data_IF_005432950224
#
_entry.id   IF_005432950224
#
_cell.length_a   1.000
_cell.length_b   1.000
_cell.length_c   1.000
_cell.angle_alpha   90.00
_cell.angle_beta   90.00
_cell.angle_gamma   90.00
#
_symmetry.space_group_name_H-M   'P 1'
#
loop_
_entity.id
_entity.type
_entity.pdbx_description
1 polymer ?
#
# COMPACT_ATOMS: atom_id res chain seq x y z
N UNK A 1 -18.38 6.12 22.29
CA UNK A 1 -17.06 5.07 22.65
C UNK A 1 -16.58 5.50 23.30
N UNK A 2 -16.77 5.07 24.59
CA UNK A 2 -16.09 5.10 26.09
C UNK A 2 -16.12 3.82 27.12
N UNK A 3 -15.23 3.23 27.08
CA UNK A 3 -14.34 1.85 27.79
C UNK A 3 -13.85 1.52 27.82
N UNK A 4 -12.31 1.20 28.37
CA UNK A 4 -11.43 -0.17 28.78
C UNK A 4 -9.93 0.77 27.29
N UNK A 5 -9.06 0.86 28.08
CA UNK A 5 -7.83 1.27 27.21
C UNK A 5 -7.56 -0.95 26.26
N UNK A 6 -8.16 -1.38 26.63
CA UNK A 6 -7.39 -2.74 26.43
C UNK A 6 -8.42 -3.04 24.98
N UNK A 7 -9.43 -2.44 24.69
CA UNK A 7 -10.54 -3.00 24.24
C UNK A 7 -10.74 -1.72 22.69
N UNK A 8 -9.66 -0.67 23.17
CA UNK A 8 -9.72 -0.01 21.54
C UNK A 8 -8.42 -0.30 21.07
N UNK A 9 -7.03 -1.14 21.84
CA UNK A 9 -6.39 -1.78 20.84
C UNK A 9 -7.11 -2.84 20.03
N UNK A 10 -7.91 -4.01 20.64
CA UNK A 10 -8.58 -4.56 19.58
C UNK A 10 -9.57 -4.09 18.86
N UNK A 11 -10.09 -3.20 18.97
CA UNK A 11 -10.97 -2.54 18.16
C UNK A 11 -9.73 -2.25 16.69
N UNK A 12 -8.97 -1.59 16.97
CA UNK A 12 -7.85 -0.93 15.79
C UNK A 12 -7.48 -2.16 14.99
N UNK A 13 -7.07 -3.01 15.59
CA UNK A 13 -6.64 -4.47 15.17
C UNK A 13 -7.48 -4.91 14.20
N UNK A 14 -8.70 -5.16 14.40
CA UNK A 14 -9.96 -5.59 13.54
C UNK A 14 -10.13 -4.80 12.53
N UNK A 15 -10.29 -3.29 12.87
CA UNK A 15 -10.83 -2.25 12.09
C UNK A 15 -9.98 -2.30 10.73
N UNK A 16 -8.29 -2.69 11.00
CA UNK A 16 -7.32 -2.97 9.67
C UNK A 16 -7.35 -4.42 9.12
N UNK A 17 -7.29 -5.16 9.94
CA UNK A 17 -7.06 -6.62 9.78
C UNK A 17 -7.92 -6.89 8.64
N UNK A 18 -9.22 -6.69 8.97
CA UNK A 18 -10.31 -7.18 7.92
C UNK A 18 -10.38 -6.53 6.76
N UNK A 19 -9.93 -5.59 6.35
CA UNK A 19 -10.26 -5.00 4.77
C UNK A 19 -8.75 -5.63 4.44
N UNK A 20 -7.48 -5.73 5.41
CA UNK A 20 -6.32 -6.52 4.39
C UNK A 20 -6.46 -7.65 4.62
N UNK A 21 -7.35 -9.05 4.98
CA UNK A 21 -7.73 -10.31 4.59
C UNK A 21 -8.43 -10.13 3.40
N UNK A 22 -9.57 -9.38 3.35
CA UNK A 22 -10.64 -9.50 1.74
C UNK A 22 -9.07 -8.90 0.86
N UNK A 23 -8.37 -7.50 0.72
CA UNK A 23 -7.12 -7.53 0.42
C UNK A 23 -7.83 -6.70 -1.50
N UNK A 24 -9.03 -6.45 -1.44
CA UNK A 24 -9.55 -6.02 -2.83
C UNK A 24 -9.69 -4.25 -2.68
N UNK A 25 -10.08 -3.92 -3.80
CA UNK A 25 -10.16 -2.63 -4.28
C UNK A 25 -11.22 -2.17 -3.40
N UNK A 26 -12.39 -2.58 -3.39
CA UNK A 26 -13.54 -2.17 -2.51
C UNK A 26 -13.23 -2.40 -0.88
N UNK A 27 -12.67 -3.44 -0.35
CA UNK A 27 -12.59 -3.91 0.62
C UNK A 27 -11.25 -2.67 1.67
N UNK A 28 -10.30 -2.54 0.68
CA UNK A 28 -9.13 -1.05 1.27
C UNK A 28 -9.90 -0.19 1.35
N UNK A 29 -11.19 0.36 -0.16
CA UNK A 29 -11.17 1.56 -0.01
C UNK A 29 -12.58 2.24 1.18
N UNK A 30 -13.08 0.92 1.48
CA UNK A 30 -14.01 1.01 2.76
C UNK A 30 -12.69 1.43 3.75
N UNK A 31 -12.04 0.08 4.40
CA UNK A 31 -10.51 0.25 5.13
C UNK A 31 -10.60 2.08 5.34
N UNK A 32 -9.97 2.59 4.41
CA UNK A 32 -9.58 4.35 4.26
C UNK A 32 -10.67 4.93 4.71
N UNK A 33 -11.81 4.31 4.02
CA UNK A 33 -12.96 5.53 4.83
C UNK A 33 -13.32 5.51 6.55
N UNK A 34 -13.06 4.36 7.04
CA UNK A 34 -13.27 3.99 7.99
C UNK A 34 -12.00 4.45 9.07
N UNK A 35 -10.98 4.19 8.71
CA UNK A 35 -9.46 4.71 9.25
C UNK A 35 -9.56 6.27 8.94
N UNK A 36 -9.93 7.17 8.21
CA UNK A 36 -9.96 8.67 8.33
C UNK A 36 -10.90 9.17 9.23
N UNK A 37 -12.39 8.30 9.38
CA UNK A 37 -13.23 8.50 10.29
C UNK A 37 -12.75 8.58 12.23
N UNK A 38 -11.78 7.71 12.03
CA UNK A 38 -11.37 7.22 13.29
C UNK A 38 -10.62 7.81 13.86
N UNK A 39 -9.63 8.11 12.63
CA UNK A 39 -8.14 9.73 12.64
C UNK A 39 -9.16 11.01 13.10
N UNK A 40 -10.07 11.24 12.40
CA UNK A 40 -11.24 12.63 13.04
C UNK A 40 -11.82 12.56 14.08
N UNK A 41 -12.18 11.00 14.24
CA UNK A 41 -12.70 11.57 15.42
C UNK A 41 -11.94 11.64 16.60
N UNK A 42 -11.10 10.69 16.78
CA UNK A 42 -10.09 10.41 17.76
C UNK A 42 -8.52 10.63 17.68
N UNK A 43 -7.66 11.95 17.38
CA UNK A 43 -6.72 12.22 16.49
C UNK A 43 -5.58 11.14 17.77
N UNK A 44 -5.69 11.21 19.27
CA UNK A 44 -5.08 10.30 19.73
C UNK A 44 -4.54 8.71 19.54
N UNK A 45 -5.67 7.92 18.76
CA UNK A 45 -5.46 6.73 17.44
C UNK A 45 -5.20 6.69 16.56
N UNK A 46 -4.48 7.92 16.13
CA UNK A 46 -3.88 8.02 14.74
C UNK A 46 -2.60 7.46 14.45
N UNK A 47 -1.46 7.66 15.16
CA UNK A 47 -0.17 7.28 15.38
C UNK A 47 -0.18 5.47 15.25
N UNK A 48 -1.03 4.82 16.32
CA UNK A 48 -1.48 3.60 16.69
C UNK A 48 -2.10 2.66 15.23
N UNK A 49 -3.15 3.48 14.78
CA UNK A 49 -3.98 2.99 13.61
C UNK A 49 -2.94 3.31 12.21
N UNK A 50 -2.53 4.46 11.86
CA UNK A 50 -1.26 4.19 11.12
C UNK A 50 -0.42 3.22 11.05
N UNK A 51 0.32 2.80 12.38
CA UNK A 51 1.05 1.53 12.69
C UNK A 51 0.72 0.22 12.13
N UNK A 52 -0.81 0.65 12.84
CA UNK A 52 -1.44 -0.98 12.15
C UNK A 52 -1.26 -1.12 11.00
N UNK A 53 -2.19 0.05 10.40
CA UNK A 53 -1.97 -0.19 8.47
C UNK A 53 -0.48 -0.39 7.94
N UNK A 54 0.44 0.24 8.04
CA UNK A 54 2.08 -0.16 7.89
C UNK A 54 2.59 -1.49 8.35
N UNK A 55 1.91 -1.99 9.23
CA UNK A 55 2.64 -3.87 9.91
C UNK A 55 1.41 -4.33 9.00
N UNK A 56 0.44 -3.64 8.18
CA UNK A 56 -0.24 -4.67 7.28
C UNK A 56 -0.01 -4.72 6.24
N UNK A 57 0.71 -3.57 5.78
CA UNK A 57 1.29 -3.36 4.57
C UNK A 57 2.77 -4.13 4.32
N UNK A 58 3.55 -3.95 5.36
CA UNK A 58 4.43 -5.08 5.48
C UNK A 58 4.39 -6.83 5.75
N UNK A 59 2.92 -6.94 5.76
CA UNK A 59 2.56 -8.35 5.95
C UNK A 59 2.91 -8.45 4.33
N UNK A 60 1.38 -7.66 3.30
CA UNK A 60 1.64 -7.63 2.13
C UNK A 60 3.01 -7.95 1.18
N UNK A 61 3.82 -7.80 2.10
CA UNK A 61 5.87 -7.77 1.31
C UNK A 61 6.03 -8.73 1.34
N UNK A 62 5.50 -9.63 3.36
CA UNK A 62 6.18 -10.92 3.41
C UNK A 62 5.37 -11.97 2.57
N UNK A 63 4.15 -11.79 2.40
CA UNK A 63 3.33 -12.77 1.75
C UNK A 63 3.06 -12.41 0.02
N UNK A 64 4.11 -11.87 -0.27
CA UNK A 64 3.98 -11.42 -1.83
C UNK A 64 2.94 -11.29 -2.66
N UNK A 65 1.80 -10.86 -1.99
CA UNK A 65 0.83 -10.40 -2.49
C UNK A 65 0.50 -8.89 -2.97
N UNK A 66 -0.37 -8.89 -4.17
CA UNK A 66 -0.60 -7.52 -4.78
C UNK A 66 0.85 -7.13 -5.44
N UNK A 67 1.61 -6.06 -5.40
CA UNK A 67 2.55 -5.21 -5.78
C UNK A 67 3.17 -6.43 -5.90
N UNK A 68 3.96 -7.13 -5.12
CA UNK A 68 4.97 -7.86 -4.59
C UNK A 68 4.57 -9.33 -5.43
N UNK A 69 3.67 -9.35 -5.97
CA UNK A 69 3.40 -11.26 -6.81
C UNK A 69 3.87 -11.37 -7.58
N UNK A 70 4.50 -12.77 -7.12
CA UNK A 70 5.10 -13.44 -8.76
C UNK A 70 4.16 -13.53 -9.98
N UNK A 71 2.43 -13.30 -9.67
CA UNK A 71 1.81 -13.28 -10.57
C UNK A 71 2.08 -12.03 -11.59
N UNK A 72 3.23 -11.00 -11.10
CA UNK A 72 3.09 -9.53 -11.87
C UNK A 72 4.92 -10.42 -12.77
N UNK A 73 4.73 -11.46 -12.96
CA UNK A 73 5.74 -11.57 -13.64
C UNK A 73 5.53 -12.15 -15.16
N UNK A 74 5.58 -11.44 -16.18
CA UNK A 74 5.62 -12.28 -17.32
C UNK A 74 6.68 -12.90 -18.21
N UNK A 75 6.71 -14.03 -18.55
CA UNK A 75 7.28 -14.91 -19.40
C UNK A 75 8.12 -14.08 -20.09
N UNK A 76 9.19 -14.68 -20.71
CA UNK A 76 10.49 -14.38 -21.34
C UNK A 76 9.28 -14.17 -22.72
N UNK A 77 9.39 -13.18 -23.69
CA UNK A 77 8.92 -13.46 -25.21
C UNK A 77 9.43 -14.40 -25.94
N UNK A 78 10.95 -14.39 -25.54
CA UNK A 78 11.39 -15.57 -26.78
C UNK A 78 11.07 -17.30 -26.45
N UNK A 79 10.36 -17.20 -25.12
CA UNK A 79 9.83 -18.82 -24.60
C UNK A 79 8.64 -19.32 -24.58
N UNK A 80 7.86 -17.70 -25.61
CA UNK A 80 6.47 -18.10 -26.04
C UNK A 80 6.45 -18.37 -27.33
N UNK A 81 5.59 -19.50 -27.85
CA UNK A 81 5.18 -19.93 -28.67
C UNK A 81 5.01 -18.66 -29.49
N UNK A 82 5.25 -18.63 -30.77
CA UNK A 82 4.73 -17.53 -32.30
C UNK A 82 3.66 -17.90 -32.34
N UNK A 83 2.48 -17.41 -32.64
CA UNK A 83 0.95 -17.84 -32.88
C UNK A 83 0.83 -16.18 -33.97
N UNK A 84 0.81 -16.69 -35.08
CA UNK A 84 0.30 -16.19 -36.30
C UNK A 84 -1.21 -15.26 -36.10
N UNK A 85 -1.67 -15.90 -35.40
CA UNK A 85 -3.28 -15.12 -35.28
C UNK A 85 -3.29 -14.27 -34.99
N UNK A 86 -4.47 -13.25 -35.47
CA UNK A 86 -4.74 -12.15 -34.93
C UNK A 86 -4.72 -12.12 -32.97
N UNK A 87 -4.37 -10.85 -32.37
CA UNK A 87 -4.28 -10.89 -31.27
C UNK A 87 -5.41 -10.91 -30.65
N UNK A 88 -6.09 -11.66 -29.90
CA UNK A 88 -7.43 -11.56 -28.86
C UNK A 88 -7.24 -10.52 -28.03
N UNK A 89 -8.22 -9.61 -28.20
CA UNK A 89 -8.14 -7.99 -27.48
C UNK A 89 -9.01 -8.59 -26.57
N UNK A 90 -9.96 -9.35 -26.52
CA UNK A 90 -11.08 -9.36 -25.31
C UNK A 90 -10.02 -10.46 -24.08
N UNK A 91 -8.95 -11.34 -24.22
CA UNK A 91 -8.28 -12.20 -23.84
C UNK A 91 -7.28 -11.11 -23.11
N UNK A 92 -6.98 -10.07 -23.77
CA UNK A 92 -6.16 -8.72 -23.67
C UNK A 92 -6.65 -7.70 -22.56
N UNK A 93 -7.96 -7.96 -22.74
CA UNK A 93 -8.70 -6.68 -21.90
C UNK A 93 -8.67 -6.95 -20.48
N UNK A 94 -8.82 -8.73 -20.88
CA UNK A 94 -9.40 -9.41 -19.40
C UNK A 94 -7.79 -9.60 -18.75
N UNK A 95 -6.94 -9.94 -19.28
CA UNK A 95 -5.67 -9.98 -18.34
C UNK A 95 -5.19 -8.26 -18.04
N UNK A 96 -5.28 -7.82 -18.35
CA UNK A 96 -5.31 -6.59 -17.90
C UNK A 96 -5.93 -5.92 -16.53
N UNK A 97 -7.22 -6.27 -16.86
CA UNK A 97 -8.11 -6.16 -15.90
C UNK A 97 -7.70 -6.82 -14.32
N UNK A 98 -7.35 -8.24 -14.78
CA UNK A 98 -6.89 -8.87 -13.41
C UNK A 98 -5.36 -8.55 -13.17
N UNK A 99 -4.82 -8.03 -13.65
CA UNK A 99 -3.42 -7.22 -13.08
C UNK A 99 -3.91 -6.04 -12.66
N UNK A 100 -5.18 -5.13 -13.23
CA UNK A 100 -5.46 -3.88 -12.41
C UNK A 100 -6.02 -4.13 -11.36
N UNK A 101 -6.58 -5.31 -10.79
CA UNK A 101 -7.23 -5.77 -9.82
C UNK A 101 -6.71 -5.94 -8.54
N UNK A 102 -5.00 -6.96 -9.24
CA UNK A 102 -4.22 -7.33 -8.08
C UNK A 102 -3.32 -5.84 -7.51
N UNK A 103 -3.63 -4.82 -8.42
CA UNK A 103 -2.54 -4.01 -8.34
C UNK A 103 -3.19 -2.63 -7.31
N UNK A 104 -4.48 -2.43 -7.64
CA UNK A 104 -5.61 -1.56 -7.05
C UNK A 104 -5.74 -1.48 -5.72
N UNK A 105 -5.40 -2.37 -5.08
CA UNK A 105 -5.53 -2.14 -3.11
C UNK A 105 -4.17 -1.60 -2.72
N UNK A 106 -3.10 -1.69 -3.18
CA UNK A 106 -1.73 -1.40 -3.08
C UNK A 106 -2.10 0.23 -3.30
N UNK A 107 -2.39 0.36 -4.72
CA UNK A 107 -2.36 1.85 -5.27
C UNK A 107 -3.34 2.68 -4.23
N UNK A 108 -4.36 2.17 -4.09
CA UNK A 108 -5.16 2.65 -2.78
C UNK A 108 -4.76 3.14 -1.40
N UNK A 109 -3.64 2.45 -0.87
CA UNK A 109 -3.40 2.44 0.40
C UNK A 109 -1.69 2.82 0.13
N UNK A 110 -1.42 3.64 -1.16
CA UNK A 110 -0.32 4.56 -1.85
C UNK A 110 -1.03 5.76 -1.30
N UNK A 111 -2.31 5.85 -2.19
CA UNK A 111 -3.10 7.10 -1.90
C UNK A 111 -3.37 7.56 -0.69
N UNK A 112 -3.78 6.74 0.40
CA UNK A 112 -3.82 7.56 1.74
C UNK A 112 -2.87 7.49 2.57
N UNK A 113 -1.44 6.74 2.16
CA UNK A 113 -0.52 7.16 2.37
C UNK A 113 0.22 8.32 1.98
N UNK A 114 0.16 8.68 1.00
CA UNK A 114 0.93 10.10 0.29
C UNK A 114 -0.13 11.21 0.66
N UNK A 115 -1.47 11.01 1.25
CA UNK A 115 -2.95 11.97 1.37
C UNK A 115 -2.71 12.77 3.07
N UNK A 116 -2.72 10.64 3.83
CA UNK A 116 -2.10 11.50 5.36
C UNK A 116 -0.76 11.99 5.11
N UNK A 117 0.57 11.71 4.90
CA UNK A 117 1.76 12.16 4.75
C UNK A 117 1.87 13.33 4.80
N UNK A 118 1.17 14.03 3.57
CA UNK A 118 1.16 15.50 3.37
C UNK A 118 0.41 15.88 4.42
N UNK A 119 -1.17 15.71 4.52
CA UNK A 119 -1.28 16.44 5.98
C UNK A 119 -0.88 16.34 7.72
N UNK A 120 -0.03 15.35 7.23
CA UNK A 120 0.90 15.54 8.92
C UNK A 120 2.32 15.91 8.56
N UNK A 121 2.44 16.62 7.56
CA UNK A 121 4.16 17.10 7.78
C UNK A 121 4.83 17.87 8.92
N UNK A 122 3.49 18.19 9.16
CA UNK A 122 4.27 18.89 10.72
C UNK A 122 4.08 18.16 12.05
N UNK A 123 3.72 17.00 11.57
CA UNK A 123 3.19 15.92 12.60
C UNK A 123 3.96 15.07 13.87
N UNK A 124 3.79 14.32 14.90
CA UNK A 124 5.08 13.59 15.71
C UNK A 124 6.26 13.04 14.82
N UNK A 125 7.19 12.88 15.58
CA UNK A 125 8.46 12.30 15.05
C UNK A 125 8.03 10.86 15.04
N UNK A 126 6.90 10.20 15.70
CA UNK A 126 6.72 8.90 15.75
C UNK A 126 6.14 8.63 13.99
N UNK A 127 5.01 9.44 14.01
CA UNK A 127 4.26 9.25 12.48
C UNK A 127 5.58 8.93 11.39
N UNK A 128 6.52 9.82 11.68
CA UNK A 128 7.69 10.13 10.22
C UNK A 128 8.74 8.60 10.46
N UNK A 129 8.64 8.25 11.86
CA UNK A 129 9.58 6.64 11.69
C UNK A 129 8.80 5.83 10.96
N UNK A 130 7.37 5.50 11.74
CA UNK A 130 6.54 4.73 10.47
C UNK A 130 6.75 4.67 8.92
N UNK A 131 6.46 5.95 8.46
CA UNK A 131 6.59 6.13 7.03
C UNK A 131 8.37 5.83 7.00
N UNK A 132 9.24 6.00 7.45
CA UNK A 132 10.25 5.79 7.25
C UNK A 132 11.09 4.37 7.21
N UNK A 133 10.48 3.42 8.24
CA UNK A 133 10.44 2.34 8.38
C UNK A 133 9.97 1.05 7.09
N UNK A 134 8.45 1.79 7.14
CA UNK A 134 7.27 1.47 6.11
C UNK A 134 8.43 1.21 4.66
N UNK A 135 8.61 2.43 4.25
CA UNK A 135 9.09 3.29 2.95
C UNK A 135 10.53 1.84 2.99
N UNK A 136 11.68 1.94 4.02
CA UNK A 136 12.74 1.28 3.75
C UNK A 136 12.32 0.31 3.38
N UNK A 137 11.55 -0.90 3.91
CA UNK A 137 11.71 -2.11 3.59
C UNK A 137 10.45 -2.25 2.12
N UNK A 138 9.05 -1.12 2.19
CA UNK A 138 9.15 -1.48 0.57
C UNK A 138 10.33 -1.79 -0.38
N UNK A 139 10.62 -0.29 -0.35
CA UNK A 139 11.98 -0.07 -1.24
C UNK A 139 12.93 -1.38 -1.69
N UNK A 140 13.05 -1.80 -0.65
CA UNK A 140 13.70 -2.98 -0.48
C UNK A 140 13.20 -4.32 -1.11
N UNK A 141 12.14 -4.79 -0.78
CA UNK A 141 11.19 -5.12 -1.42
C UNK A 141 11.00 -5.00 -2.80
N UNK A 142 10.99 -3.99 -3.18
CA UNK A 142 10.81 -3.67 -4.87
C UNK A 142 11.81 -3.72 -6.07
N UNK A 143 13.22 -3.83 -5.18
CA UNK A 143 14.51 -4.20 -5.79
C UNK A 143 14.03 -5.66 -6.56
N UNK A 144 13.23 -6.68 -5.77
CA UNK A 144 13.48 -8.15 -6.20
C UNK A 144 12.00 -8.59 -6.49
N UNK A 145 10.44 -7.44 -6.57
CA UNK A 145 9.39 -7.61 -7.19
C UNK A 145 9.55 -7.18 -8.60
N UNK A 146 8.76 -8.35 -8.90
CA UNK A 146 8.64 -8.44 -11.02
C UNK A 146 7.99 -6.94 -11.32
N UNK A 147 8.59 -6.61 -12.63
CA UNK A 147 8.48 -5.61 -13.24
C UNK A 147 7.60 -5.83 -14.59
N UNK A 148 6.55 -5.81 -13.87
CA UNK A 148 5.51 -5.58 -14.93
C UNK A 148 5.08 -3.75 -15.62
N UNK A 149 4.74 -3.56 -16.68
CA UNK A 149 4.37 -2.26 -17.11
C UNK A 149 3.04 -1.46 -16.40
N UNK A 150 2.33 -2.32 -16.20
CA UNK A 150 1.06 -1.81 -14.98
C UNK A 150 1.45 -1.16 -13.50
N UNK A 151 2.33 -1.57 -13.02
CA UNK A 151 2.91 -1.49 -11.86
C UNK A 151 3.69 -0.19 -11.90
N UNK A 152 4.46 0.26 -13.02
CA UNK A 152 4.95 1.57 -13.15
C UNK A 152 4.64 2.84 -12.19
N UNK A 153 3.45 2.91 -12.74
CA UNK A 153 2.47 4.02 -11.62
C UNK A 153 2.75 4.40 -10.40
N UNK A 154 2.25 3.04 -9.62
CA UNK A 154 2.49 2.24 -8.33
C UNK A 154 4.26 2.42 -7.89
N UNK A 155 4.65 2.23 -8.57
CA UNK A 155 6.33 2.56 -8.42
C UNK A 155 6.71 3.79 -8.01
N UNK A 156 6.07 4.29 -9.10
CA UNK A 156 6.91 5.73 -9.45
C UNK A 156 6.48 6.55 -7.91
N UNK A 157 4.70 6.49 -7.93
CA UNK A 157 4.35 6.95 -6.62
C UNK A 157 5.37 7.04 -5.32
N UNK A 158 5.54 6.06 -4.89
CA UNK A 158 6.02 4.92 -3.70
C UNK A 158 7.62 5.34 -3.74
N UNK A 159 8.36 5.71 -4.74
CA UNK A 159 9.53 6.48 -5.20
C UNK A 159 9.01 7.54 -4.40
N UNK A 160 8.38 8.33 -5.16
CA UNK A 160 8.29 9.83 -4.84
C UNK A 160 7.51 10.27 -3.23
N UNK A 161 7.17 9.15 -2.52
CA UNK A 161 6.71 9.19 -1.14
C UNK A 161 7.83 8.92 -0.45
N UNK A 162 8.76 8.43 -1.05
CA UNK A 162 10.13 7.76 0.02
C UNK A 162 10.82 9.19 -0.38
N UNK A 163 11.16 10.22 -1.31
CA UNK A 163 11.51 11.50 -1.50
C UNK A 163 11.34 12.33 -0.52
N UNK A 164 10.15 12.66 -0.81
CA UNK A 164 9.07 13.60 0.27
C UNK A 164 9.42 13.29 1.52
N UNK A 165 9.15 11.73 2.10
CA UNK A 165 9.45 11.35 3.75
C UNK A 165 10.62 11.99 3.79
N UNK A 166 11.80 11.40 3.04
CA UNK A 166 13.63 11.88 3.25
C UNK A 166 13.72 13.66 3.09
N UNK A 167 12.75 14.25 2.50
CA UNK A 167 13.02 15.87 2.75
C UNK A 167 12.75 16.35 3.69
N UNK A 168 11.81 15.82 4.44
CA UNK A 168 11.00 16.58 5.82
C UNK A 168 11.80 15.91 7.14
N UNK A 169 12.52 15.05 6.76
CA UNK A 169 13.20 14.27 7.74
C UNK A 169 15.04 14.60 8.15
N UNK A 170 15.26 14.58 6.86
CA UNK A 170 16.88 15.92 6.81
C UNK A 170 16.54 17.35 7.46
N UNK A 171 15.47 18.45 7.21
CA UNK A 171 14.77 19.40 7.95
C UNK A 171 14.56 19.32 9.04
N UNK A 172 14.75 18.31 10.09
CA UNK A 172 14.27 18.35 11.35
C UNK A 172 15.24 18.43 12.25
N UNK A 173 16.67 18.05 11.42
CA UNK A 173 17.83 18.01 12.09
C UNK A 173 18.88 19.16 12.29
N UNK A 174 18.42 20.67 11.71
CA UNK A 174 18.74 21.96 11.72
C UNK A 174 18.53 23.13 12.67
#
# INVERSE_FOLDING_TARGET
LCRSYRDESAVAKYLVSIPFALFTKQSIKVGVSLWLGVMNENPRLEPKLLNCIAQQWEFTISQKVGLFSSALAHPDPFFLKEEFAPSDLELMAKKRQTVHDVLSPHTRLVQFFTSHFNATLLGSCDIQKVFLRMLDLTLTALKEAPSHPMARELRFQLVLLGLKVLRSSSTSIG
#
